data_IF_900728323531
#
_entry.id   IF_900728323531
#
_cell.length_a   1.000
_cell.length_b   1.000
_cell.length_c   1.000
_cell.angle_alpha   90.00
_cell.angle_beta   90.00
_cell.angle_gamma   90.00
#
_symmetry.space_group_name_H-M   'P 1'
#
loop_
_entity.id
_entity.type
_entity.pdbx_description
1 polymer ?
#
# COMPACT_ATOMS: atom_id res chain seq x y z
N UNK A 1 41.34 42.16 -3.03
CA UNK A 1 40.43 40.88 -3.53
C UNK A 1 41.42 39.95 -4.68
N UNK A 2 41.33 39.14 -4.26
CA UNK A 2 42.30 38.47 -5.15
C UNK A 2 41.17 37.35 -6.27
N UNK A 3 41.78 37.57 -7.80
CA UNK A 3 40.82 37.42 -8.94
C UNK A 3 40.02 36.16 -8.68
N UNK A 4 40.84 34.77 -7.98
CA UNK A 4 40.36 33.51 -7.08
C UNK A 4 39.24 33.52 -6.31
N UNK A 5 38.89 34.33 -5.56
CA UNK A 5 37.74 35.02 -4.56
C UNK A 5 36.72 35.34 -5.47
N UNK A 6 36.77 36.62 -6.91
CA UNK A 6 35.95 37.01 -7.39
C UNK A 6 35.30 35.92 -8.77
N UNK A 7 36.10 34.64 -8.74
CA UNK A 7 35.40 33.35 -9.75
C UNK A 7 34.90 32.66 -8.80
N UNK A 8 35.12 32.44 -7.57
CA UNK A 8 34.93 31.62 -6.50
C UNK A 8 33.04 32.41 -5.90
N UNK A 9 33.16 33.41 -5.33
CA UNK A 9 31.98 34.55 -5.30
C UNK A 9 30.83 34.58 -6.66
N UNK A 10 31.27 34.78 -7.80
CA UNK A 10 30.39 34.66 -9.19
C UNK A 10 30.13 33.02 -9.62
N UNK A 11 30.72 32.01 -9.07
CA UNK A 11 29.97 30.78 -9.19
C UNK A 11 29.11 30.55 -7.98
N UNK A 12 29.00 30.72 -6.92
CA UNK A 12 28.78 30.72 -5.90
C UNK A 12 26.81 31.56 -6.03
N UNK A 13 27.35 32.50 -6.51
CA UNK A 13 25.95 33.77 -6.60
C UNK A 13 25.25 33.50 -7.85
N UNK A 14 26.01 32.83 -8.62
CA UNK A 14 25.31 32.21 -10.12
C UNK A 14 24.23 30.79 -9.60
N UNK A 15 25.14 30.21 -8.64
CA UNK A 15 24.62 28.68 -8.57
C UNK A 15 23.36 29.01 -7.68
N UNK A 16 23.21 29.68 -6.99
CA UNK A 16 22.18 30.26 -5.72
C UNK A 16 21.09 30.68 -6.41
N UNK A 17 21.19 31.48 -7.15
CA UNK A 17 20.61 32.60 -8.20
C UNK A 17 19.85 31.66 -9.06
N UNK A 18 20.79 30.82 -9.87
CA UNK A 18 20.15 29.79 -10.82
C UNK A 18 19.38 28.66 -9.71
N UNK A 19 19.59 27.89 -8.69
CA UNK A 19 19.33 27.21 -8.13
C UNK A 19 17.82 28.11 -7.52
N UNK A 20 17.88 29.43 -7.10
CA UNK A 20 16.90 29.95 -6.33
C UNK A 20 15.44 30.06 -7.43
N UNK A 21 15.77 30.84 -8.84
CA UNK A 21 15.49 30.89 -9.70
C UNK A 21 14.61 29.30 -10.22
N UNK A 22 15.55 28.27 -10.39
CA UNK A 22 14.83 26.81 -10.61
C UNK A 22 13.90 26.44 -9.50
N UNK A 23 13.85 26.98 -8.38
CA UNK A 23 12.88 26.40 -7.39
C UNK A 23 11.70 27.43 -7.34
N UNK A 24 12.23 28.96 -7.60
CA UNK A 24 11.04 29.95 -8.19
C UNK A 24 10.63 29.90 -9.15
N UNK A 25 9.54 28.78 -9.98
CA UNK A 25 8.82 28.63 -10.86
C UNK A 25 8.23 30.03 -11.46
N UNK A 26 8.34 30.71 -12.38
CA UNK A 26 7.52 31.46 -13.32
C UNK A 26 6.28 31.01 -13.44
N UNK A 27 4.95 31.66 -13.09
CA UNK A 27 3.67 31.29 -13.86
C UNK A 27 3.57 31.08 -14.93
N UNK A 28 3.66 29.57 -15.28
CA UNK A 28 3.74 29.06 -16.87
C UNK A 28 2.16 29.17 -17.08
N UNK A 29 1.33 30.84 -17.29
CA UNK A 29 0.20 30.54 -17.38
C UNK A 29 -0.61 30.21 -18.96
N UNK A 30 -0.10 28.98 -19.20
CA UNK A 30 -0.74 28.60 -20.15
C UNK A 30 -0.66 27.28 -20.89
N UNK A 31 -0.73 26.37 -19.40
CA UNK A 31 -1.40 25.34 -19.86
C UNK A 31 -2.20 25.08 -18.86
N UNK A 32 -3.93 24.97 -19.93
CA UNK A 32 -4.44 24.09 -19.53
C UNK A 32 -4.77 23.60 -18.51
N UNK A 33 -4.84 23.97 -16.95
CA UNK A 33 -4.86 22.82 -16.35
C UNK A 33 -5.67 21.42 -16.14
N UNK A 34 -5.57 20.96 -16.98
CA UNK A 34 -6.83 19.56 -17.10
C UNK A 34 -6.79 18.81 -15.74
N UNK A 35 -5.76 19.20 -14.86
CA UNK A 35 -6.61 19.13 -13.17
C UNK A 35 -7.81 20.40 -12.87
N UNK A 36 -8.45 21.41 -13.42
CA UNK A 36 -9.54 21.88 -13.18
C UNK A 36 -10.70 21.08 -13.91
N UNK A 37 -10.71 20.15 -14.47
CA UNK A 37 -12.09 19.46 -14.91
C UNK A 37 -11.84 18.14 -14.69
N UNK A 38 -12.55 17.49 -13.54
CA UNK A 38 -12.63 16.10 -13.45
C UNK A 38 -13.05 15.23 -13.84
N UNK A 39 -13.48 15.37 -14.90
CA UNK A 39 -14.43 14.77 -15.56
C UNK A 39 -16.09 14.86 -15.60
N UNK A 40 -16.49 13.97 -16.13
CA UNK A 40 -17.81 13.15 -15.40
C UNK A 40 -17.60 12.22 -14.22
N UNK A 41 -18.11 12.86 -12.71
CA UNK A 41 -17.79 12.11 -12.13
C UNK A 41 -18.89 10.60 -11.86
N UNK A 42 -17.90 9.85 -10.95
CA UNK A 42 -18.32 8.58 -10.82
C UNK A 42 -19.79 8.50 -10.11
N UNK A 43 -20.61 7.57 -11.07
CA UNK A 43 -21.62 7.69 -10.15
C UNK A 43 -21.98 6.38 -8.57
N UNK A 44 -22.62 7.29 -7.99
CA UNK A 44 -23.22 6.34 -6.37
C UNK A 44 -22.81 4.69 -6.53
N UNK A 45 -23.51 4.40 -7.71
CA UNK A 45 -23.58 2.79 -7.68
C UNK A 45 -22.59 2.65 -8.17
N UNK A 46 -21.97 3.26 -9.07
CA UNK A 46 -20.41 3.04 -9.33
C UNK A 46 -19.47 3.15 -8.58
N UNK A 47 -19.27 3.74 -7.60
CA UNK A 47 -18.72 3.82 -5.95
C UNK A 47 -18.74 3.15 -5.45
N UNK A 48 -19.86 2.67 -5.10
CA UNK A 48 -20.26 1.45 -4.00
C UNK A 48 -19.98 0.05 -4.74
N UNK A 49 -20.45 -0.19 -6.19
CA UNK A 49 -20.16 -1.13 -6.70
C UNK A 49 -18.61 -1.58 -6.82
N UNK A 50 -17.70 -0.25 -7.13
CA UNK A 50 -16.32 -0.70 -7.23
C UNK A 50 -15.67 -0.81 -6.33
N UNK A 51 -15.68 -0.03 -5.20
CA UNK A 51 -15.24 0.29 -3.89
C UNK A 51 -15.68 -0.28 -2.48
N UNK A 52 -16.40 -0.96 -2.73
CA UNK A 52 -17.25 -1.83 -1.64
C UNK A 52 -17.24 -3.00 -1.89
N UNK A 53 -18.47 -3.14 -3.11
CA UNK A 53 -18.54 -4.88 -3.70
C UNK A 53 -17.13 -5.78 -3.71
N UNK A 54 -16.32 -4.81 -4.80
CA UNK A 54 -14.86 -5.86 -5.47
C UNK A 54 -13.84 -6.09 -4.06
N UNK A 55 -14.03 -5.11 -3.11
CA UNK A 55 -13.28 -5.91 -2.10
C UNK A 55 -13.76 -6.27 -1.06
N UNK A 56 -15.26 -6.50 -0.76
CA UNK A 56 -15.84 -7.38 -0.32
C UNK A 56 -15.70 -8.57 -0.88
N UNK A 57 -16.19 -8.69 -1.91
CA UNK A 57 -16.02 -9.89 -3.16
C UNK A 57 -14.76 -10.75 -2.84
N UNK A 58 -14.02 -10.16 -3.27
CA UNK A 58 -12.64 -10.67 -2.96
C UNK A 58 -12.48 -11.39 -1.75
N UNK A 59 -12.64 -10.48 -0.26
CA UNK A 59 -12.70 -11.33 0.69
C UNK A 59 -13.36 -12.34 1.05
N UNK A 60 -14.84 -12.67 0.39
CA UNK A 60 -15.38 -13.57 0.47
C UNK A 60 -14.83 -14.97 -0.35
N UNK A 61 -14.19 -14.48 -1.34
CA UNK A 61 -13.57 -15.54 -2.50
C UNK A 61 -12.54 -16.28 -1.91
N UNK A 62 -11.24 -15.61 -0.98
CA UNK A 62 -10.65 -15.95 -0.67
C UNK A 62 -10.92 -16.75 0.90
N UNK A 63 -12.15 -16.03 1.51
CA UNK A 63 -12.26 -17.12 2.73
C UNK A 63 -12.78 -18.25 2.40
N UNK A 64 -13.61 -18.52 1.30
CA UNK A 64 -14.03 -19.48 0.85
C UNK A 64 -13.20 -20.32 0.23
N UNK A 65 -12.25 -19.89 -0.28
CA UNK A 65 -11.05 -20.61 -0.54
C UNK A 65 -10.41 -21.40 0.47
N UNK A 66 -9.80 -20.47 1.25
CA UNK A 66 -9.43 -21.10 2.78
C UNK A 66 -10.26 -21.92 3.08
N UNK A 67 -11.47 -21.68 3.70
CA UNK A 67 -12.23 -22.83 3.91
C UNK A 67 -12.60 -24.06 3.34
N UNK A 68 -12.49 -24.26 2.16
CA UNK A 68 -12.08 -25.18 1.06
C UNK A 68 -10.80 -26.24 1.29
N UNK A 69 -9.97 -24.86 1.25
CA UNK A 69 -8.32 -26.02 1.28
C UNK A 69 -8.14 -26.49 2.88
N UNK A 70 -8.99 -25.89 3.83
CA UNK A 70 -8.52 -26.42 5.54
C UNK A 70 -9.02 -27.41 5.07
N UNK A 71 -10.31 -28.08 4.79
CA UNK A 71 -10.80 -29.31 4.51
C UNK A 71 -10.15 -30.16 4.10
N UNK A 72 -8.98 -29.81 3.36
CA UNK A 72 -8.62 -31.11 2.66
C UNK A 72 -7.06 -32.06 3.48
N UNK A 73 -6.92 -30.88 4.35
CA UNK A 73 -5.93 -31.10 5.28
C UNK A 73 -6.37 -31.81 6.47
N UNK A 74 -7.97 -31.79 7.06
CA UNK A 74 -8.23 -32.67 8.07
C UNK A 74 -8.73 -34.16 7.92
N UNK A 75 -7.99 -34.48 6.48
CA UNK A 75 -8.65 -35.91 6.50
C UNK A 75 -7.63 -36.97 6.74
N UNK A 76 -6.29 -36.62 7.13
CA UNK A 76 -5.15 -37.44 7.78
C UNK A 76 -5.22 -37.24 9.63
N UNK A 77 -6.17 -36.87 10.04
CA UNK A 77 -5.51 -37.06 11.35
C UNK A 77 -7.06 -37.68 12.40
N UNK A 78 -7.64 -38.83 12.01
CA UNK A 78 -8.37 -39.40 12.19
C UNK A 78 -7.86 -39.83 14.56
N UNK A 79 -8.21 -39.27 15.12
CA UNK A 79 -8.29 -39.90 16.58
C UNK A 79 -7.16 -40.55 16.96
N UNK A 80 -6.94 -40.29 18.27
CA UNK A 80 -5.88 -41.13 19.60
C UNK A 80 -6.12 -40.04 20.73
N UNK A 81 -7.54 -39.53 21.07
CA UNK A 81 -7.44 -38.81 22.41
C UNK A 81 -7.07 -40.50 23.36
N UNK A 82 -5.94 -40.94 23.51
CA UNK A 82 -5.79 -41.68 24.57
C UNK A 82 -6.19 -41.20 25.77
N UNK A 83 -7.19 -41.39 26.51
CA UNK A 83 -7.89 -41.11 28.14
C UNK A 83 -7.17 -41.96 28.60
N UNK A 84 -6.49 -40.98 29.80
CA UNK A 84 -5.66 -40.94 30.77
C UNK A 84 -6.80 -42.38 31.62
N UNK A 85 -6.50 -43.10 31.54
CA UNK A 85 -6.94 -44.46 32.49
C UNK A 85 -6.16 -44.38 33.95
N UNK A 86 -6.09 -43.25 34.64
CA UNK A 86 -5.69 -44.07 36.44
C UNK A 86 -6.41 -44.93 37.02
N UNK A 87 -5.28 -46.14 36.86
CA UNK A 87 -5.86 -47.08 37.77
C UNK A 87 -5.01 -47.71 38.08
N UNK A 88 -4.52 -46.92 39.19
CA UNK A 88 -3.60 -47.58 40.53
C UNK A 88 -4.53 -49.04 40.69
N UNK A 89 -3.45 -50.05 40.30
CA UNK A 89 -4.07 -51.23 40.92
C UNK A 89 -2.45 -52.10 41.13
N UNK A 90 -2.29 -52.67 42.22
CA UNK A 90 -1.26 -53.78 42.60
C UNK A 90 -0.20 -54.42 41.83
N UNK A 91 0.95 -53.92 42.80
CA UNK A 91 1.68 -55.03 43.12
C UNK A 91 2.84 -55.18 44.00
N UNK A 92 1.71 -56.19 45.38
CA UNK A 92 2.75 -56.43 46.62
C UNK A 92 3.41 -57.46 45.94
#
# INVERSE_FOLDING_TARGET
MDKKNALRAGALAAGTTLMMLLMSSPALALSRDDGDDPGPGLSVIQTVGLYVLIPLGLFVVIAGLVMVLDKSDRKGGASSKSGVKTDAQAKA
#
